data_IF_539846579254
#
_entry.id   IF_539846579254
#
_cell.length_a   1.000
_cell.length_b   1.000
_cell.length_c   1.000
_cell.angle_alpha   90.00
_cell.angle_beta   90.00
_cell.angle_gamma   90.00
#
_symmetry.space_group_name_H-M   'P 1'
#
loop_
_entity.id
_entity.type
_entity.pdbx_description
1 polymer ?
#
# COMPACT_ATOMS: atom_id res chain seq x y z
N UNK A 1 15.03 4.92 -28.51
CA UNK A 1 14.35 4.26 -27.90
C UNK A 1 14.93 2.89 -27.64
N UNK A 2 15.31 2.48 -26.88
CA UNK A 2 15.75 0.59 -26.21
C UNK A 2 14.58 0.41 -26.51
N UNK A 3 14.13 -0.81 -27.39
CA UNK A 3 12.95 -1.83 -27.57
C UNK A 3 14.01 -3.31 -26.58
N UNK A 4 13.04 -3.28 -25.39
CA UNK A 4 13.37 -4.26 -24.82
C UNK A 4 12.34 -5.36 -25.75
N UNK A 5 13.39 -6.96 -25.31
CA UNK A 5 12.75 -7.92 -26.13
C UNK A 5 11.70 -8.39 -25.22
N UNK A 6 10.84 -9.46 -25.61
CA UNK A 6 9.90 -9.80 -25.19
C UNK A 6 10.41 -10.92 -23.66
N UNK A 7 11.69 -11.11 -23.82
CA UNK A 7 12.40 -12.04 -22.79
C UNK A 7 12.59 -10.98 -22.07
N UNK A 8 13.42 -9.90 -22.08
CA UNK A 8 13.33 -9.08 -21.24
C UNK A 8 12.22 -8.42 -20.51
N UNK A 9 11.22 -8.01 -21.28
CA UNK A 9 9.69 -7.70 -20.76
C UNK A 9 8.99 -8.65 -19.77
N UNK A 10 9.87 -10.16 -20.12
CA UNK A 10 9.00 -10.99 -19.06
C UNK A 10 9.88 -11.24 -17.63
N UNK A 11 10.83 -10.97 -17.77
CA UNK A 11 12.16 -10.97 -16.87
C UNK A 11 11.76 -9.98 -15.86
N UNK A 12 11.68 -8.51 -16.13
CA UNK A 12 11.11 -7.11 -15.66
C UNK A 12 9.92 -7.66 -14.80
N UNK A 13 9.01 -8.41 -15.68
CA UNK A 13 8.01 -8.48 -15.38
C UNK A 13 7.67 -9.13 -13.80
N UNK A 14 8.33 -10.51 -13.64
CA UNK A 14 8.54 -11.26 -12.48
C UNK A 14 9.56 -10.67 -11.72
N UNK A 15 10.62 -9.63 -12.08
CA UNK A 15 10.54 -9.04 -11.01
C UNK A 15 10.43 -8.18 -10.20
N UNK A 16 8.97 -7.13 -10.77
CA UNK A 16 8.75 -6.15 -10.05
C UNK A 16 8.18 -6.88 -9.49
N UNK A 17 6.84 -7.91 -10.26
CA UNK A 17 5.95 -8.46 -9.38
C UNK A 17 6.25 -9.08 -7.55
N UNK A 18 7.34 -9.83 -7.97
CA UNK A 18 7.96 -10.26 -6.66
C UNK A 18 8.56 -9.13 -6.19
N UNK A 19 9.07 -8.24 -6.44
CA UNK A 19 9.24 -6.98 -5.81
C UNK A 19 7.99 -6.27 -4.58
N UNK A 20 6.59 -6.10 -6.07
CA UNK A 20 5.53 -5.94 -5.44
C UNK A 20 4.94 -6.54 -3.83
N UNK A 21 4.87 -8.15 -4.62
CA UNK A 21 4.53 -8.65 -3.17
C UNK A 21 5.27 -8.53 -2.04
N UNK A 22 6.42 -8.34 -2.27
CA UNK A 22 7.38 -8.49 -0.45
C UNK A 22 7.25 -7.39 -0.34
N UNK A 23 7.29 -5.93 -0.84
CA UNK A 23 7.12 -4.64 -0.25
C UNK A 23 5.69 -4.62 0.26
N UNK A 24 4.88 -5.33 -0.14
CA UNK A 24 3.32 -5.15 -0.12
C UNK A 24 2.86 -5.66 1.40
N UNK A 25 3.19 -6.62 1.67
CA UNK A 25 3.30 -7.81 2.36
C UNK A 25 4.23 -7.56 3.21
N UNK A 26 5.24 -7.14 3.45
CA UNK A 26 6.13 -6.59 4.17
C UNK A 26 5.55 -5.30 4.98
N UNK A 27 4.74 -4.37 4.32
CA UNK A 27 4.35 -3.15 4.53
C UNK A 27 3.40 -3.12 5.76
N UNK A 28 2.49 -4.57 5.45
CA UNK A 28 1.33 -4.44 5.69
C UNK A 28 1.71 -5.36 6.87
N UNK A 29 2.60 -6.34 6.94
CA UNK A 29 2.89 -6.37 8.35
C UNK A 29 3.43 -5.50 9.39
N UNK A 30 4.24 -5.23 9.06
CA UNK A 30 5.26 -3.82 9.62
C UNK A 30 4.54 -2.87 9.92
N UNK A 31 3.06 -2.18 9.99
CA UNK A 31 2.30 -1.13 9.99
C UNK A 31 1.84 -1.73 11.29
N UNK A 32 1.91 -2.80 11.32
CA UNK A 32 1.39 -3.74 12.57
C UNK A 32 2.45 -3.12 14.14
N UNK A 33 3.64 -3.17 13.53
CA UNK A 33 4.81 -2.57 14.89
C UNK A 33 4.50 -1.68 15.21
N UNK A 34 3.89 -0.85 16.44
CA UNK A 34 4.80 0.16 16.86
C UNK A 34 6.10 0.11 17.41
N UNK A 35 6.71 1.18 17.16
CA UNK A 35 7.92 1.81 18.00
C UNK A 35 8.16 3.28 18.62
N UNK A 36 8.69 3.49 19.69
CA UNK A 36 8.87 4.57 20.08
C UNK A 36 10.25 5.34 20.04
N UNK A 37 10.81 6.43 18.51
CA UNK A 37 12.04 7.09 18.98
C UNK A 37 11.64 8.34 19.39
N UNK A 38 12.01 8.72 20.44
CA UNK A 38 12.12 10.48 20.59
C UNK A 38 11.06 11.20 20.79
N UNK A 39 9.95 10.04 21.46
CA UNK A 39 8.68 10.53 22.05
C UNK A 39 7.57 10.83 21.16
N UNK A 40 8.37 10.20 19.68
CA UNK A 40 7.36 10.25 18.74
C UNK A 40 7.24 8.65 18.77
N UNK A 41 5.83 8.49 18.34
CA UNK A 41 5.02 7.18 18.33
C UNK A 41 5.24 6.94 16.83
N UNK A 42 5.67 5.64 16.15
CA UNK A 42 5.66 5.40 14.75
C UNK A 42 5.55 4.20 14.02
N UNK A 43 5.50 3.78 13.29
CA UNK A 43 5.13 2.39 12.76
C UNK A 43 6.28 1.73 11.92
N UNK A 44 7.09 0.51 12.03
CA UNK A 44 8.50 -0.04 10.59
C UNK A 44 7.43 0.09 9.55
N UNK A 45 6.30 0.25 9.34
CA UNK A 45 5.73 0.29 8.00
C UNK A 45 6.06 1.99 7.19
N UNK A 46 6.11 2.90 7.80
CA UNK A 46 6.84 4.18 8.06
C UNK A 46 7.77 3.96 7.02
N UNK A 47 8.77 2.90 7.59
CA UNK A 47 10.23 2.85 6.52
C UNK A 47 9.81 2.12 5.02
N UNK A 48 8.75 1.00 5.09
CA UNK A 48 8.51 0.59 3.82
C UNK A 48 7.70 0.88 2.91
N UNK A 49 6.72 1.99 2.97
CA UNK A 49 5.91 2.73 2.08
C UNK A 49 6.70 3.26 1.11
N UNK A 50 7.73 4.29 1.25
CA UNK A 50 9.13 4.44 -0.11
C UNK A 50 9.30 3.76 -0.75
N UNK A 51 9.62 2.01 -0.56
CA UNK A 51 9.58 1.05 -1.58
C UNK A 51 8.25 0.57 -2.40
N UNK A 52 7.19 1.18 -1.80
CA UNK A 52 5.33 1.03 -2.65
C UNK A 52 5.85 1.55 -3.69
N UNK A 53 6.05 2.91 -3.14
CA UNK A 53 6.43 4.14 -4.26
C UNK A 53 6.87 3.92 -5.32
N UNK A 54 8.64 3.59 -5.10
CA UNK A 54 9.65 3.16 -5.94
C UNK A 54 9.45 1.86 -6.90
N UNK A 55 8.87 0.63 -6.44
CA UNK A 55 8.18 -0.08 -7.41
C UNK A 55 6.99 0.01 -7.89
N UNK A 56 6.34 0.89 -7.55
CA UNK A 56 5.43 1.62 -8.74
C UNK A 56 5.60 2.32 -9.85
N UNK A 57 6.55 3.53 -9.48
CA UNK A 57 7.71 4.49 -10.22
C UNK A 57 8.22 3.57 -11.25
N UNK A 58 8.90 2.47 -11.15
CA UNK A 58 9.45 1.57 -11.58
C UNK A 58 8.89 0.55 -12.93
N UNK A 59 7.32 0.16 -12.51
CA UNK A 59 6.80 -0.78 -13.04
C UNK A 59 6.18 0.36 -14.43
N UNK A 60 5.63 1.90 -13.99
CA UNK A 60 5.13 2.77 -15.19
C UNK A 60 6.23 2.73 -15.63
N UNK A 61 7.25 3.41 -15.34
CA UNK A 61 8.41 3.49 -16.77
C UNK A 61 8.49 2.41 -17.56
N UNK A 62 8.26 0.86 -17.12
CA UNK A 62 8.72 -0.17 -17.80
C UNK A 62 7.77 -0.27 -18.86
N UNK A 63 7.05 -0.53 -18.03
CA UNK A 63 5.43 -0.89 -18.35
C UNK A 63 4.35 -0.24 -19.06
N UNK A 64 4.43 0.86 -18.70
CA UNK A 64 3.26 2.47 -19.04
C UNK A 64 2.73 2.25 -17.71
N UNK A 65 1.45 3.19 -17.30
CA UNK A 65 0.43 3.46 -16.47
C UNK A 65 -0.67 2.20 -16.35
N UNK A 66 -1.00 1.87 -18.14
CA UNK A 66 -2.18 1.25 -17.98
C UNK A 66 -1.66 0.09 -17.53
N UNK A 67 -0.43 -0.90 -17.91
CA UNK A 67 -0.14 -1.93 -17.64
C UNK A 67 0.15 -2.11 -16.53
N UNK A 68 1.14 -1.12 -15.70
CA UNK A 68 1.32 -0.96 -14.26
C UNK A 68 0.04 -1.29 -13.39
N UNK A 69 -0.57 -0.91 -13.60
CA UNK A 69 -2.02 -0.77 -12.82
C UNK A 69 -2.70 -1.64 -12.89
N UNK A 70 -2.71 -2.78 -13.95
CA UNK A 70 -2.93 -4.72 -14.01
C UNK A 70 -2.28 -5.20 -13.24
N UNK A 71 -0.96 -5.34 -13.42
CA UNK A 71 -0.08 -5.78 -12.93
C UNK A 71 0.10 -5.77 -11.43
N UNK A 72 -0.03 -4.56 -10.84
CA UNK A 72 0.40 -4.27 -9.46
C UNK A 72 -1.25 -4.83 -8.84
N UNK A 73 -2.62 -4.69 -9.59
CA UNK A 73 -3.97 -4.84 -8.97
C UNK A 73 -3.65 -7.04 -9.10
N UNK A 74 -3.37 -7.31 -10.13
CA UNK A 74 -2.73 -8.94 -9.91
C UNK A 74 -1.83 -8.86 -8.68
N UNK A 75 -1.00 -8.90 -8.74
CA UNK A 75 -0.03 -8.98 -7.25
C UNK A 75 -0.59 -8.58 -6.13
N UNK A 76 -1.90 -7.52 -5.84
CA UNK A 76 -2.35 -7.05 -4.29
C UNK A 76 -2.69 -8.28 -3.94
N UNK A 77 -3.79 -9.22 -4.53
CA UNK A 77 -4.48 -9.73 -4.05
C UNK A 77 -3.63 -11.23 -3.16
N UNK A 78 -2.87 -11.69 -3.62
CA UNK A 78 -1.67 -12.56 -3.28
C UNK A 78 -0.24 -11.96 -1.97
N UNK A 79 -0.36 -10.25 -2.51
CA UNK A 79 0.44 -10.08 -1.52
C UNK A 79 0.00 -10.04 -0.11
N UNK A 80 -1.93 -9.40 -0.02
CA UNK A 80 -2.51 -9.15 1.01
C UNK A 80 -2.56 -10.50 1.88
N UNK A 81 -2.82 -11.50 1.14
CA UNK A 81 -2.98 -13.35 1.44
C UNK A 81 -1.32 -13.61 2.30
N UNK A 82 -0.43 -13.51 1.82
CA UNK A 82 0.89 -13.73 2.15
C UNK A 82 0.88 -12.45 3.80
N UNK A 83 0.57 -11.07 3.34
CA UNK A 83 0.66 -10.38 4.79
C UNK A 83 -0.03 -10.97 5.49
N UNK A 84 -1.41 -11.11 5.17
CA UNK A 84 -2.10 -12.12 6.24
C UNK A 84 -1.59 -13.02 6.90
N UNK A 85 -1.17 -14.11 6.50
CA UNK A 85 -0.59 -15.39 6.68
C UNK A 85 1.07 -15.14 7.95
N UNK A 86 1.64 -14.50 7.26
CA UNK A 86 2.81 -13.81 7.88
C UNK A 86 2.39 -13.00 9.26
N UNK A 87 1.68 -12.35 9.28
CA UNK A 87 0.98 -11.29 10.45
C UNK A 87 0.41 -12.10 11.19
N UNK A 88 -0.47 -13.76 11.13
CA UNK A 88 -0.73 -14.36 12.19
C UNK A 88 0.15 -15.72 12.42
N UNK A 89 0.82 -15.78 11.72
CA UNK A 89 2.02 -16.88 12.13
C UNK A 89 3.09 -16.40 13.16
N UNK A 90 3.72 -14.78 12.72
CA UNK A 90 4.40 -13.59 13.41
C UNK A 90 3.98 -12.63 14.39
N UNK A 91 3.54 -13.06 15.52
CA UNK A 91 2.82 -11.88 16.14
C UNK A 91 4.08 -11.48 17.15
N UNK A 92 3.98 -9.96 16.79
CA UNK A 92 5.30 -9.05 17.43
C UNK A 92 6.51 -9.22 17.33
N UNK A 93 6.70 -10.16 15.58
CA UNK A 93 8.10 -10.68 15.56
C UNK A 93 8.30 -11.70 16.47
N UNK A 94 7.63 -12.34 16.90
CA UNK A 94 7.40 -13.75 17.32
C UNK A 94 6.91 -14.88 16.71
N UNK A 95 7.50 -15.81 16.55
CA UNK A 95 6.98 -17.06 15.79
C UNK A 95 6.03 -17.61 16.76
N UNK A 96 4.59 -17.52 16.53
CA UNK A 96 3.39 -18.02 17.25
C UNK A 96 3.08 -19.87 17.23
N UNK A 97 3.80 -20.35 16.06
CA UNK A 97 3.35 -21.93 14.82
C UNK A 97 2.34 -21.60 14.38
N UNK A 98 2.09 -22.74 13.90
CA UNK A 98 0.62 -23.47 13.03
C UNK A 98 -0.69 -22.87 13.79
N UNK A 99 -0.61 -22.81 14.96
CA UNK A 99 -2.17 -22.96 15.91
C UNK A 99 -2.78 -21.49 15.34
N UNK A 100 -2.48 -20.42 15.37
CA UNK A 100 -3.50 -19.41 14.97
C UNK A 100 -4.19 -18.94 13.60
N UNK A 101 -3.85 -20.21 12.46
CA UNK A 101 -4.40 -20.03 11.70
C UNK A 101 -5.42 -21.25 11.59
N UNK A 102 -6.13 -21.55 12.62
CA UNK A 102 -7.18 -22.06 13.00
C UNK A 102 -8.29 -20.86 13.19
N UNK A 103 -7.72 -20.13 13.74
CA UNK A 103 -8.40 -18.84 14.43
C UNK A 103 -8.21 -17.54 13.22
N UNK A 104 -10.24 -16.80 13.43
CA UNK A 104 -9.29 -15.79 11.97
C UNK A 104 -9.17 -14.48 12.24
N UNK A 105 -8.26 -14.08 12.33
CA UNK A 105 -8.08 -12.66 13.17
C UNK A 105 -8.67 -11.40 12.50
N UNK A 106 -9.68 -11.19 13.04
CA UNK A 106 -10.24 -9.74 12.64
C UNK A 106 -9.40 -8.47 12.14
N UNK A 107 -8.23 -8.29 13.22
CA UNK A 107 -7.76 -7.23 13.20
C UNK A 107 -6.78 -7.24 12.17
N UNK A 108 -5.73 -8.18 11.69
CA UNK A 108 -5.33 -8.80 10.55
C UNK A 108 -6.39 -8.37 9.07
N UNK A 109 -6.94 -9.25 9.42
CA UNK A 109 -8.30 -9.19 8.29
C UNK A 109 -8.39 -7.62 8.28
N UNK A 110 -9.09 -6.99 9.00
CA UNK A 110 -9.07 -5.87 8.61
C UNK A 110 -8.05 -4.63 7.90
N UNK A 111 -6.58 -4.81 8.20
CA UNK A 111 -5.66 -4.27 7.66
C UNK A 111 -5.56 -4.75 6.51
N UNK A 112 -5.76 -6.17 5.69
CA UNK A 112 -5.69 -6.54 4.52
C UNK A 112 -7.00 -5.80 3.81
N UNK A 113 -7.91 -5.74 4.17
CA UNK A 113 -9.33 -5.39 3.70
C UNK A 113 -8.86 -3.79 3.40
N UNK A 114 -8.58 -2.83 4.60
CA UNK A 114 -8.30 -1.41 4.57
C UNK A 114 -7.11 -1.48 3.12
N UNK A 115 -6.24 -2.47 3.12
CA UNK A 115 -5.33 -1.82 1.84
C UNK A 115 -5.68 -2.60 0.65
N UNK A 116 -6.64 -3.38 0.36
CA UNK A 116 -7.58 -3.41 -0.49
C UNK A 116 -8.34 -2.32 -1.02
N UNK A 117 -9.02 -1.72 -0.14
CA UNK A 117 -10.32 -0.66 -0.42
C UNK A 117 -9.44 0.75 -0.98
N UNK A 118 -8.26 0.51 -0.37
CA UNK A 118 -7.53 2.16 -0.67
C UNK A 118 -6.93 1.80 -2.39
N UNK A 119 -6.34 0.75 -2.28
CA UNK A 119 -6.12 0.99 -3.64
C UNK A 119 -7.10 0.67 -4.67
N UNK A 120 -8.67 0.16 -4.28
CA UNK A 120 -9.49 0.66 -5.40
C UNK A 120 -9.84 1.80 -5.75
N UNK A 121 -10.07 2.72 -4.43
CA UNK A 121 -10.63 3.90 -4.07
C UNK A 121 -9.46 4.84 -4.70
N UNK A 122 -8.18 4.43 -5.06
CA UNK A 122 -6.82 5.08 -5.60
C UNK A 122 -7.11 4.58 -6.96
N UNK A 123 -7.48 3.76 -7.82
CA UNK A 123 -7.46 3.56 -8.90
C UNK A 123 -8.94 3.98 -9.52
N UNK A 124 -9.80 4.13 -8.53
CA UNK A 124 -11.09 4.47 -9.18
C UNK A 124 -11.00 6.36 -9.16
N UNK A 125 -10.62 6.95 -8.10
CA UNK A 125 -10.05 8.20 -7.90
C UNK A 125 -8.81 8.90 -9.46
N UNK A 126 -8.07 8.08 -9.57
CA UNK A 126 -7.34 7.69 -11.06
C UNK A 126 -7.82 7.92 -12.03
N UNK A 127 -8.81 6.92 -12.73
CA UNK A 127 -9.69 6.89 -13.63
C UNK A 127 -10.70 8.31 -13.73
N UNK A 128 -11.11 8.73 -12.88
CA UNK A 128 -11.70 9.83 -12.91
C UNK A 128 -11.34 11.21 -12.87
N UNK A 129 -9.92 11.23 -12.35
CA UNK A 129 -9.37 12.32 -12.41
C UNK A 129 -8.41 12.32 -13.87
N UNK A 130 -8.52 11.51 -14.32
CA UNK A 130 -7.19 10.80 -15.67
C UNK A 130 -8.61 11.90 -16.81
N UNK A 131 -9.85 10.99 -16.61
CA UNK A 131 -10.91 11.43 -17.44
C UNK A 131 -11.39 12.93 -17.52
N UNK A 132 -11.23 13.37 -16.26
CA UNK A 132 -11.50 14.86 -16.48
C UNK A 132 -10.41 15.88 -17.09
N UNK A 133 -9.02 15.38 -16.55
CA UNK A 133 -8.04 16.06 -17.14
C UNK A 133 -7.50 15.55 -18.65
N UNK A 134 -7.91 14.75 -18.99
CA UNK A 134 -7.72 14.26 -20.23
C UNK A 134 -8.45 15.87 -21.14
N UNK A 135 -9.28 16.38 -21.12
CA UNK A 135 -10.17 17.69 -21.43
C UNK A 135 -9.02 18.76 -21.67
N UNK A 136 -7.87 18.76 -21.18
CA UNK A 136 -6.89 20.29 -21.64
C UNK A 136 -6.11 19.60 -22.43
N UNK A 137 -5.49 20.32 -22.91
CA UNK A 137 -4.57 20.58 -24.03
C UNK A 137 -3.16 19.80 -23.93
N UNK A 138 -2.78 19.82 -22.63
CA UNK A 138 -1.16 19.29 -22.51
C UNK A 138 -1.40 17.80 -21.85
N UNK A 139 -0.85 16.99 -22.77
CA UNK A 139 -1.35 15.39 -23.02
C UNK A 139 -0.70 15.17 -21.09
N UNK A 140 0.82 15.70 -21.04
CA UNK A 140 1.36 15.19 -19.87
C UNK A 140 0.79 15.79 -18.59
N UNK A 141 -0.18 16.09 -18.54
CA UNK A 141 -0.45 16.54 -16.93
C UNK A 141 -1.60 16.05 -16.63
N UNK A 142 -2.54 15.47 -17.26
CA UNK A 142 -3.59 14.25 -16.68
C UNK A 142 -2.80 13.16 -16.28
N UNK A 143 -1.80 12.05 -17.16
CA UNK A 143 -1.13 11.26 -16.35
C UNK A 143 -0.36 11.42 -15.12
N UNK A 144 0.33 12.15 -15.00
CA UNK A 144 1.12 12.68 -13.78
C UNK A 144 0.37 13.08 -12.42
N UNK A 145 -0.86 13.86 -13.13
CA UNK A 145 -1.56 14.93 -11.65
C UNK A 145 -2.24 13.36 -11.13
N UNK A 146 -2.87 12.28 -12.38
CA UNK A 146 -3.56 11.37 -11.83
C UNK A 146 -3.02 10.88 -10.70
N UNK A 147 -1.86 10.12 -11.52
CA UNK A 147 -0.52 9.17 -10.50
C UNK A 147 -0.64 9.87 -9.08
N UNK A 148 -0.31 11.15 -9.45
CA UNK A 148 0.06 11.61 -7.52
C UNK A 148 -0.88 11.81 -6.84
N UNK A 149 -2.62 12.11 -7.43
CA UNK A 149 -3.30 12.37 -6.37
C UNK A 149 -3.99 11.17 -6.15
N UNK A 150 -3.80 9.96 -6.98
CA UNK A 150 -4.35 8.72 -7.13
C UNK A 150 -3.18 7.96 -5.57
N UNK A 151 -2.20 8.29 -5.75
CA UNK A 151 -1.28 7.33 -4.57
C UNK A 151 -1.51 8.58 -3.15
N UNK A 152 -1.39 9.62 -2.88
CA UNK A 152 -1.47 10.52 -2.15
C UNK A 152 -3.21 9.96 -1.77
N UNK A 153 -4.16 9.67 -2.52
CA UNK A 153 -5.65 9.45 -1.94
C UNK A 153 -5.89 7.81 -1.86
N UNK A 154 -4.64 7.29 -1.99
CA UNK A 154 -4.52 5.48 -1.94
C UNK A 154 -4.04 5.58 -0.07
N UNK A 155 -2.55 6.18 0.46
CA UNK A 155 -2.35 6.87 1.23
C UNK A 155 -3.42 7.04 2.18
N UNK A 156 -3.66 8.21 1.79
CA UNK A 156 -5.03 8.82 2.77
C UNK A 156 -6.20 7.59 3.30
N UNK A 157 -6.47 6.44 2.51
CA UNK A 157 -7.62 6.04 2.36
C UNK A 157 -7.02 4.86 3.11
N UNK A 158 -5.78 4.12 3.14
CA UNK A 158 -5.79 3.25 3.80
C UNK A 158 -5.48 3.44 5.25
N UNK A 159 -4.59 4.89 5.40
CA UNK A 159 -4.51 5.08 6.78
C UNK A 159 -6.10 5.65 7.37
N UNK A 160 -6.84 6.18 7.20
CA UNK A 160 -8.72 6.24 6.98
C UNK A 160 -8.72 5.26 7.58
N UNK A 161 -8.98 3.97 6.59
CA UNK A 161 -10.02 2.64 6.47
C UNK A 161 -9.53 1.48 7.44
N UNK A 162 -7.84 1.70 7.93
CA UNK A 162 -7.05 0.48 8.32
C UNK A 162 -7.20 1.26 9.79
N UNK A 163 -7.19 2.28 10.43
CA UNK A 163 -7.26 2.98 11.25
C UNK A 163 -9.14 3.68 11.85
N UNK A 164 -9.63 3.21 10.80
CA UNK A 164 -11.19 3.91 11.12
C UNK A 164 -11.73 3.07 12.03
N UNK A 165 -12.36 3.49 13.11
CA UNK A 165 -12.90 2.38 14.13
C UNK A 165 -11.98 2.00 14.96
N UNK A 166 -10.86 2.27 15.60
CA UNK A 166 -9.95 1.59 15.89
C UNK A 166 -10.63 2.27 17.51
N UNK A 167 -11.28 1.18 17.99
CA UNK A 167 -12.35 1.45 19.05
C UNK A 167 -10.98 1.23 20.62
N UNK A 168 -10.25 2.34 21.10
CA UNK A 168 -10.09 1.92 22.38
C UNK A 168 -11.12 2.70 22.75
N UNK A 169 -11.74 2.56 23.93
CA UNK A 169 -12.91 3.36 25.19
C UNK A 169 -11.84 4.32 25.83
N UNK A 170 -11.43 5.26 25.31
CA UNK A 170 -11.17 6.58 25.86
C UNK A 170 -10.84 7.64 25.15
N UNK A 171 -11.72 8.95 25.37
CA UNK A 171 -11.81 10.13 24.43
C UNK A 171 -10.75 10.97 25.12
N UNK A 172 -9.78 10.76 25.52
CA UNK A 172 -8.87 11.60 26.30
C UNK A 172 -6.83 11.67 25.45
N UNK A 173 -6.91 10.98 24.28
CA UNK A 173 -6.15 10.81 23.23
C UNK A 173 -5.96 11.37 21.34
N UNK A 174 -7.08 12.44 21.36
CA UNK A 174 -7.54 13.14 20.17
C UNK A 174 -6.55 13.86 19.76
N UNK A 175 -5.74 14.51 20.47
CA UNK A 175 -4.26 15.51 20.46
C UNK A 175 -3.06 14.47 19.50
N UNK A 176 -3.04 13.39 20.02
CA UNK A 176 -2.20 12.25 19.58
C UNK A 176 -2.62 11.82 18.09
N UNK A 177 -3.89 11.18 18.65
CA UNK A 177 -4.28 10.84 17.33
C UNK A 177 -4.39 11.28 16.18
N UNK A 178 -4.70 13.16 16.35
CA UNK A 178 -4.53 14.10 15.07
C UNK A 178 -2.76 14.07 14.63
N UNK A 179 -2.08 13.84 15.31
CA UNK A 179 -0.65 14.05 15.65
C UNK A 179 0.04 12.55 14.85
N UNK A 180 -0.42 11.37 15.04
CA UNK A 180 -0.51 10.46 14.13
C UNK A 180 -1.00 10.12 12.84
N UNK A 181 -1.96 10.76 12.83
CA UNK A 181 -2.62 11.05 11.68
C UNK A 181 -1.67 12.23 10.55
N UNK A 182 -1.03 13.34 11.14
CA UNK A 182 -0.45 14.29 10.28
C UNK A 182 0.98 13.50 9.87
N UNK A 183 1.42 13.05 11.28
CA UNK A 183 3.26 12.26 10.98
C UNK A 183 2.82 11.20 9.99
N UNK A 184 2.21 10.68 9.90
CA UNK A 184 1.88 9.73 8.80
C UNK A 184 1.78 10.40 7.18
N UNK A 185 1.47 12.00 7.35
CA UNK A 185 1.20 12.23 5.88
C UNK A 185 2.67 13.55 5.95
N UNK A 186 3.54 13.49 6.85
CA UNK A 186 4.61 14.31 6.53
C UNK A 186 5.93 13.64 6.50
#
# INVERSE_FOLDING_TARGET
>A
MTQFTSAQLRKALFILASFHLLVIASSNYLVQLPFTVFGFHTTWGAFTFPFIFLATDLTVRIFGAQLARRIIFLVMLPSLLVSYLLSVVFYQGSFQGFAPLTEFNLFVARIAIASFMAYLLGQILDVHVFNRLRKTKKWWVAPTCSTLFGNALDTLAFFSIAFYNSLMPSWHNIGKRLRWWIMALN
#
